data_IF_397687637183
#
_entry.id   IF_397687637183
#
_cell.length_a   1.000
_cell.length_b   1.000
_cell.length_c   1.000
_cell.angle_alpha   90.00
_cell.angle_beta   90.00
_cell.angle_gamma   90.00
#
_symmetry.space_group_name_H-M   'P 1'
#
loop_
_entity.id
_entity.type
_entity.pdbx_description
1 polymer ?
#
# COMPACT_ATOMS: atom_id res chain seq x y z
N UNK A 1 -18.17 7.63 -1.46
CA UNK A 1 -17.85 6.12 -1.76
C UNK A 1 -16.70 5.78 -1.78
N UNK A 2 -16.33 5.37 -0.47
CA UNK A 2 -15.12 4.39 -0.45
C UNK A 2 -15.61 3.29 -0.84
N UNK A 3 -14.91 2.82 -1.96
CA UNK A 3 -15.45 1.50 -2.62
C UNK A 3 -14.71 0.54 -1.79
N UNK A 4 -15.09 -1.11 -2.00
CA UNK A 4 -14.71 -1.75 -1.57
C UNK A 4 -12.81 -2.27 -1.67
N UNK A 5 -12.48 -1.77 -2.75
CA UNK A 5 -11.19 -1.46 -3.34
C UNK A 5 -10.04 -0.89 -2.86
N UNK A 6 -10.46 0.19 -1.69
CA UNK A 6 -9.93 1.22 -1.30
C UNK A 6 -9.44 0.64 0.31
N UNK A 7 -9.64 -0.20 0.84
CA UNK A 7 -9.28 -0.84 2.25
C UNK A 7 -8.47 -1.92 2.22
N UNK A 8 -7.19 -1.81 2.77
CA UNK A 8 -6.08 -2.86 2.31
C UNK A 8 -6.45 -4.24 3.05
N UNK A 9 -6.04 -5.25 2.55
CA UNK A 9 -6.62 -6.76 2.96
C UNK A 9 -5.89 -6.45 4.50
N UNK A 10 -6.46 -7.33 5.51
CA UNK A 10 -5.65 -7.65 7.03
C UNK A 10 -4.79 -7.88 6.81
N UNK A 11 -4.19 -9.11 5.99
CA UNK A 11 -2.88 -10.28 5.83
C UNK A 11 -1.81 -8.34 5.46
N UNK A 12 -2.30 -7.74 4.70
CA UNK A 12 -0.98 -6.34 4.27
C UNK A 12 -0.80 -5.52 5.85
N UNK A 13 -2.00 -5.40 6.63
CA UNK A 13 -1.78 -4.64 7.62
C UNK A 13 -1.23 -5.31 8.65
N UNK A 14 -1.31 -7.06 9.05
CA UNK A 14 -0.80 -7.81 9.42
C UNK A 14 0.82 -7.58 9.45
N UNK A 15 1.15 -7.44 8.00
CA UNK A 15 2.31 -7.40 7.44
C UNK A 15 3.21 -6.49 7.61
N UNK A 16 2.57 -5.12 7.82
CA UNK A 16 2.92 -3.50 8.05
C UNK A 16 3.15 -3.50 9.32
N UNK A 17 2.75 -4.16 10.36
CA UNK A 17 2.27 -3.80 11.95
C UNK A 17 3.59 -5.17 11.80
N UNK A 18 3.77 -6.40 11.57
CA UNK A 18 5.30 -6.96 11.75
C UNK A 18 6.21 -6.52 11.38
N UNK A 19 6.34 -5.47 10.13
CA UNK A 19 7.71 -4.70 9.92
C UNK A 19 7.90 -3.83 10.69
N UNK A 20 6.84 -3.21 11.60
CA UNK A 20 6.75 -2.15 12.61
C UNK A 20 7.52 -2.78 13.61
N UNK A 21 7.34 -4.02 14.38
CA UNK A 21 7.01 -4.32 15.56
C UNK A 21 9.19 -4.88 14.99
N UNK A 22 9.25 -4.95 14.13
CA UNK A 22 10.73 -5.57 14.01
C UNK A 22 11.69 -4.37 13.57
N UNK A 23 11.30 -2.86 13.77
CA UNK A 23 12.19 -1.49 13.82
C UNK A 23 12.15 -1.60 12.35
N UNK A 24 11.79 -2.04 11.38
CA UNK A 24 11.99 -1.89 9.97
C UNK A 24 11.74 -0.92 9.20
N UNK A 25 12.02 0.00 8.59
CA UNK A 25 12.10 0.99 7.79
C UNK A 25 10.45 1.52 7.26
N UNK A 26 9.76 2.56 7.40
CA UNK A 26 8.81 3.37 6.93
C UNK A 26 8.43 2.71 5.48
N UNK A 27 9.26 2.53 4.35
CA UNK A 27 9.10 2.28 2.89
C UNK A 27 8.80 0.69 2.80
N UNK A 28 9.91 -0.25 4.50
CA UNK A 28 9.59 -1.86 3.82
C UNK A 28 8.17 -1.73 4.55
N UNK A 29 7.83 -1.33 5.63
CA UNK A 29 6.47 -1.28 6.24
C UNK A 29 4.84 -1.26 4.96
N UNK A 30 5.59 0.17 4.40
CA UNK A 30 4.57 0.62 2.95
C UNK A 30 4.94 -0.75 2.09
N UNK A 31 5.58 -1.19 1.55
CA UNK A 31 5.82 -2.38 0.85
C UNK A 31 4.65 -3.45 0.41
N UNK A 32 4.61 -3.83 1.82
CA UNK A 32 3.44 -4.36 2.17
C UNK A 32 2.25 -4.39 1.06
N UNK A 33 1.47 -2.86 1.30
CA UNK A 33 0.52 -2.53 0.21
C UNK A 33 0.75 -2.33 -0.74
N UNK A 34 1.99 -1.59 -1.15
CA UNK A 34 2.28 -2.02 -2.88
C UNK A 34 2.30 -3.31 -3.27
N UNK A 35 2.79 -4.56 -2.71
CA UNK A 35 2.64 -5.96 -3.10
C UNK A 35 1.47 -6.19 -3.00
N UNK A 36 0.17 -5.68 -1.99
CA UNK A 36 -1.01 -6.20 -2.32
C UNK A 36 -1.79 -5.35 -3.92
N UNK A 37 -1.45 -4.32 -4.38
CA UNK A 37 -1.59 -3.67 -5.27
C UNK A 37 -1.41 -4.33 -6.74
N UNK A 38 -0.32 -4.53 -6.68
CA UNK A 38 0.61 -4.64 -7.75
C UNK A 38 -0.16 -6.50 -7.83
N UNK A 39 -0.30 -7.04 -6.99
CA UNK A 39 -0.99 -8.45 -7.13
C UNK A 39 -2.62 -8.28 -7.56
N UNK A 40 -3.27 -7.54 -6.88
CA UNK A 40 -4.39 -7.31 -7.53
C UNK A 40 -4.44 -6.36 -8.90
N UNK A 41 -3.09 -6.23 -9.58
CA UNK A 41 -3.31 -5.87 -11.04
C UNK A 41 -3.04 -6.77 -11.71
N UNK A 42 -1.80 -7.52 -11.37
CA UNK A 42 -2.00 -8.91 -12.21
C UNK A 42 -2.86 -10.15 -12.73
N UNK A 43 -3.96 -9.69 -10.98
CA UNK A 43 -5.07 -10.70 -11.17
C UNK A 43 -6.33 -9.88 -12.03
N UNK A 44 -6.34 -8.22 -12.60
CA UNK A 44 -7.53 -7.71 -12.96
C UNK A 44 -8.35 -7.60 -11.77
N UNK A 45 -7.78 -7.37 -10.35
CA UNK A 45 -8.87 -6.77 -9.37
C UNK A 45 -9.75 -5.56 -9.45
N UNK A 46 -9.06 -4.48 -9.69
CA UNK A 46 -8.85 -3.15 -9.45
C UNK A 46 -8.92 -3.02 -11.30
N UNK A 47 -9.74 -1.29 -11.39
CA UNK A 47 -9.56 -0.82 -12.34
C UNK A 47 -8.34 0.16 -12.81
N UNK A 48 -7.49 -0.30 -12.24
CA UNK A 48 -6.58 0.17 -12.21
C UNK A 48 -5.57 -0.04 -13.00
N UNK A 49 -5.17 0.77 -14.33
CA UNK A 49 -4.94 0.32 -15.86
C UNK A 49 -3.29 0.95 -15.75
N UNK A 50 -2.46 0.69 -14.99
CA UNK A 50 -0.62 1.13 -14.25
C UNK A 50 -0.12 0.37 -13.06
N UNK A 51 1.01 -0.04 -13.63
CA UNK A 51 1.92 -0.26 -11.91
C UNK A 51 2.21 0.79 -11.54
N UNK A 52 2.53 1.66 -12.00
CA UNK A 52 2.77 3.44 -11.60
C UNK A 52 1.31 3.94 -10.27
N UNK A 53 0.18 3.74 -10.96
CA UNK A 53 -1.29 4.19 -10.29
C UNK A 53 -1.33 2.64 -8.82
N UNK A 54 -1.03 1.73 -9.12
CA UNK A 54 -0.99 0.25 -8.03
C UNK A 54 0.46 0.94 -7.18
N UNK A 55 1.27 1.63 -7.08
CA UNK A 55 2.33 1.92 -6.07
C UNK A 55 1.49 3.12 -5.76
N UNK A 56 0.97 4.07 -6.59
CA UNK A 56 0.00 5.00 -5.63
C UNK A 56 -0.77 5.02 -4.72
N UNK A 57 -2.29 4.22 -5.39
CA UNK A 57 -3.15 3.76 -3.91
C UNK A 57 -2.49 2.58 -3.18
N UNK A 58 -0.81 2.07 -3.38
CA UNK A 58 -0.17 1.26 -2.30
C UNK A 58 -0.01 2.24 -1.10
N UNK A 59 0.69 3.28 -1.79
CA UNK A 59 1.42 4.12 -0.83
C UNK A 59 0.12 5.40 -0.02
N UNK A 60 -1.13 5.35 -0.46
CA UNK A 60 -2.36 5.85 -0.34
C UNK A 60 -2.45 5.73 0.66
N UNK A 61 -2.68 3.74 1.17
CA UNK A 61 -3.38 3.07 1.95
C UNK A 61 -2.22 2.63 2.87
N UNK A 62 -1.40 2.91 2.65
CA UNK A 62 -0.25 2.91 3.75
C UNK A 62 -0.14 3.99 4.69
N UNK A 63 -0.35 5.42 3.67
CA UNK A 63 0.07 6.47 4.76
C UNK A 63 -1.60 6.29 5.49
N UNK A 64 -2.96 6.21 4.87
CA UNK A 64 -3.75 5.81 5.72
C UNK A 64 -3.98 4.60 6.86
N UNK A 65 -3.46 4.14 6.75
CA UNK A 65 -2.57 3.08 7.70
C UNK A 65 -2.15 3.80 9.18
N UNK A 66 -1.45 4.43 8.92
CA UNK A 66 -0.81 5.61 9.79
C UNK A 66 1.33 4.95 9.47
N UNK A 67 1.00 4.13 8.77
CA UNK A 67 2.83 4.43 8.01
C UNK A 67 3.25 5.73 7.23
N UNK A 68 4.47 6.31 8.13
CA UNK A 68 5.42 7.64 8.22
C UNK A 68 5.99 7.49 6.86
N UNK A 69 5.33 7.45 5.69
CA UNK A 69 6.09 7.52 4.43
C UNK A 69 6.15 9.18 4.52
N UNK A 70 7.18 9.34 3.79
CA UNK A 70 7.48 11.28 3.58
C UNK A 70 6.92 11.01 2.31
N UNK A 71 6.16 11.75 1.63
CA UNK A 71 5.28 12.16 0.47
C UNK A 71 6.54 12.51 -0.36
N UNK A 72 7.25 12.29 -1.14
CA UNK A 72 8.09 12.85 -2.40
C UNK A 72 7.62 14.16 -2.71
N UNK A 73 8.46 15.37 -2.81
CA UNK A 73 8.46 16.57 -2.94
C UNK A 73 8.53 16.27 -4.22
N UNK A 74 7.10 16.96 -4.60
CA UNK A 74 6.57 17.36 -5.88
C UNK A 74 8.22 18.06 -6.72
N UNK A 75 8.62 17.70 -7.51
CA UNK A 75 9.10 18.52 -8.57
C UNK A 75 8.21 18.71 -9.05
#
# INVERSE_FOLDING_TARGET
MTKEGDMPENKTIRKARKAKREGKAPSTQAGAFVEEEMRHLKRGKHRVKSRKQAIAIGLSKARKAGVKIKKARGA
#
